data_IF_428012304318
#
_entry.id   IF_428012304318
#
_cell.length_a   1.000
_cell.length_b   1.000
_cell.length_c   1.000
_cell.angle_alpha   90.00
_cell.angle_beta   90.00
_cell.angle_gamma   90.00
#
_symmetry.space_group_name_H-M   'P 1'
#
loop_
_entity.id
_entity.type
_entity.pdbx_description
1 polymer ?
#
# COMPACT_ATOMS: atom_id res chain seq x y z
N UNK A 1 13.82 9.97 16.33
CA UNK A 1 11.99 9.90 16.21
C UNK A 1 11.87 10.28 18.13
N UNK A 2 10.41 11.37 18.20
CA UNK A 2 10.01 11.20 19.65
C UNK A 2 9.19 10.25 19.29
N UNK A 3 8.17 10.25 20.60
CA UNK A 3 7.10 9.11 20.90
C UNK A 3 6.28 9.51 20.46
N UNK A 4 5.58 10.76 20.00
CA UNK A 4 4.48 11.29 19.48
C UNK A 4 4.81 10.80 18.05
N UNK A 5 5.89 10.60 17.13
CA UNK A 5 6.20 10.18 16.22
C UNK A 5 6.01 8.79 15.99
N UNK A 6 7.06 8.76 16.94
CA UNK A 6 6.60 6.64 16.97
C UNK A 6 5.46 6.12 16.77
N UNK A 7 4.26 6.29 17.96
CA UNK A 7 2.82 5.96 17.93
C UNK A 7 2.04 6.93 16.85
N UNK A 8 2.33 7.84 15.82
CA UNK A 8 2.05 7.78 14.76
C UNK A 8 2.07 6.89 13.52
N UNK A 9 3.42 6.27 13.33
CA UNK A 9 3.86 5.24 13.01
C UNK A 9 3.44 4.15 12.93
N UNK A 10 2.98 3.75 14.56
CA UNK A 10 2.64 2.42 14.43
C UNK A 10 1.01 2.67 14.38
N UNK A 11 0.64 3.53 14.61
CA UNK A 11 -0.97 3.72 14.27
C UNK A 11 -1.26 3.94 12.63
N UNK A 12 -0.46 4.35 12.23
CA UNK A 12 -0.44 4.29 10.56
C UNK A 12 -0.43 2.91 9.74
N UNK A 13 0.85 2.31 10.33
CA UNK A 13 1.09 0.65 9.81
C UNK A 13 -0.47 0.30 10.48
N UNK A 14 -1.01 0.28 11.54
CA UNK A 14 -2.05 -0.55 12.00
C UNK A 14 -3.15 -0.15 10.78
N UNK A 15 -2.96 0.92 10.57
CA UNK A 15 -4.45 1.34 9.73
C UNK A 15 -4.08 1.09 7.92
N UNK A 16 -2.88 1.27 7.72
CA UNK A 16 -2.61 0.40 6.19
C UNK A 16 -2.23 -1.17 6.36
N UNK A 17 -1.94 -1.92 7.17
CA UNK A 17 -2.18 -2.92 7.51
C UNK A 17 -3.17 -3.60 7.50
N UNK A 18 -4.62 -3.18 8.04
CA UNK A 18 -5.73 -3.44 8.27
C UNK A 18 -6.55 -2.98 7.06
N UNK A 19 -6.03 -2.29 5.94
CA UNK A 19 -7.05 -2.27 4.66
C UNK A 19 -7.09 -3.39 3.96
N UNK A 20 -6.18 -4.66 3.99
CA UNK A 20 -6.16 -5.99 3.58
C UNK A 20 -7.08 -6.67 4.50
N UNK A 21 -7.66 -6.75 5.56
CA UNK A 21 -8.63 -6.80 6.55
C UNK A 21 -9.67 -6.79 5.47
N UNK A 22 -10.28 -5.41 5.93
CA UNK A 22 -11.66 -5.06 5.27
C UNK A 22 -11.42 -5.48 3.94
N UNK A 23 -10.80 -5.54 2.95
CA UNK A 23 -10.26 -5.85 1.14
C UNK A 23 -11.61 -7.78 1.53
N UNK A 24 -10.58 -8.53 2.39
CA UNK A 24 -10.94 -9.43 2.56
C UNK A 24 -12.77 -9.63 3.08
N UNK A 25 -13.02 -9.08 3.87
CA UNK A 25 -14.42 -8.75 4.00
C UNK A 25 -15.27 -8.19 3.08
N UNK A 26 -15.10 -7.42 2.31
CA UNK A 26 -15.75 -6.54 1.39
C UNK A 26 -15.58 -7.44 0.07
N UNK A 27 -14.72 -7.83 -0.52
CA UNK A 27 -14.23 -8.10 -1.92
C UNK A 27 -14.98 -9.25 -2.10
N UNK A 28 -15.08 -10.07 -1.27
CA UNK A 28 -15.88 -11.45 -1.68
C UNK A 28 -17.28 -11.05 -2.02
N UNK A 29 -18.36 -10.21 -1.36
CA UNK A 29 -19.62 -9.48 -1.73
C UNK A 29 -19.67 -8.06 -2.49
N UNK A 30 -18.98 -7.79 -2.94
CA UNK A 30 -19.23 -6.21 -3.71
C UNK A 30 -18.26 -6.74 -4.58
N UNK A 31 -17.28 -7.34 -4.83
CA UNK A 31 -16.64 -7.61 -6.00
C UNK A 31 -15.66 -6.20 -6.19
N UNK A 32 -14.44 -6.59 -7.09
CA UNK A 32 -13.04 -5.93 -7.13
C UNK A 32 -13.54 -4.46 -7.54
N UNK A 33 -14.51 -4.24 -8.56
CA UNK A 33 -14.69 -3.10 -9.48
C UNK A 33 -15.43 -2.24 -8.04
N UNK A 34 -16.77 -2.50 -7.43
CA UNK A 34 -17.61 -1.79 -6.58
C UNK A 34 -17.01 -1.19 -5.85
N UNK A 35 -16.18 -2.45 -5.22
CA UNK A 35 -15.57 -2.33 -3.60
C UNK A 35 -14.33 -0.89 -3.58
N UNK A 36 -13.96 -1.25 -5.06
CA UNK A 36 -12.39 0.06 -5.13
C UNK A 36 -13.42 1.34 -5.87
N UNK A 37 -14.30 1.28 -6.17
CA UNK A 37 -15.14 2.69 -6.41
C UNK A 37 -15.50 3.26 -5.26
N UNK A 38 -15.65 2.62 -4.58
CA UNK A 38 -15.84 2.91 -3.01
C UNK A 38 -15.11 3.51 -2.38
N UNK A 39 -13.98 2.69 -2.24
CA UNK A 39 -12.96 3.16 -1.34
C UNK A 39 -12.29 4.67 -1.96
N UNK A 40 -12.34 4.93 -3.26
CA UNK A 40 -11.44 5.74 -3.58
C UNK A 40 -12.55 7.05 -3.97
N UNK A 41 -14.09 7.11 -3.73
CA UNK A 41 -14.94 7.83 -3.95
C UNK A 41 -14.91 8.20 -2.55
N UNK A 42 -15.25 7.35 -1.44
CA UNK A 42 -15.07 7.61 0.00
C UNK A 42 -14.17 8.80 0.19
N UNK A 43 -12.70 8.04 -0.07
CA UNK A 43 -11.43 9.01 -0.02
C UNK A 43 -11.55 10.25 -0.38
N UNK A 44 -12.22 10.59 -1.93
CA UNK A 44 -12.01 11.41 -3.14
C UNK A 44 -12.80 12.59 -2.32
N UNK A 45 -14.37 12.19 -1.62
CA UNK A 45 -15.31 13.44 -0.50
C UNK A 45 -14.63 13.35 0.42
N UNK A 46 -14.04 12.38 1.35
CA UNK A 46 -13.36 13.06 2.87
C UNK A 46 -12.17 14.09 2.36
N UNK A 47 -11.34 14.04 1.67
CA UNK A 47 -9.95 14.54 1.45
C UNK A 47 -10.65 16.14 1.09
N UNK A 48 -12.23 16.32 -0.02
CA UNK A 48 -12.40 17.24 -0.54
C UNK A 48 -12.81 18.14 1.00
N UNK A 49 -13.92 17.50 1.73
CA UNK A 49 -14.29 17.88 3.20
C UNK A 49 -13.20 18.64 3.81
N UNK A 50 -11.48 17.45 4.19
CA UNK A 50 -10.74 18.45 4.60
C UNK A 50 -10.12 19.36 3.77
N UNK A 51 -10.17 19.33 2.51
CA UNK A 51 -9.87 20.55 1.81
C UNK A 51 -10.67 21.92 2.28
N UNK A 52 -11.82 21.75 2.52
CA UNK A 52 -12.65 22.92 2.59
C UNK A 52 -12.29 23.78 3.97
N UNK A 53 -12.64 22.58 4.99
CA UNK A 53 -12.02 23.00 6.29
C UNK A 53 -10.50 23.76 6.19
N UNK A 54 -9.47 23.73 5.74
CA UNK A 54 -8.10 23.71 5.71
C UNK A 54 -8.50 24.79 4.73
N UNK A 55 -9.08 25.24 4.09
CA UNK A 55 -9.19 26.41 2.83
C UNK A 55 -8.20 26.15 1.89
N UNK A 56 -7.94 25.08 1.32
CA UNK A 56 -6.96 24.25 0.17
C UNK A 56 -7.30 23.82 -1.00
N UNK A 57 -7.46 24.98 -1.85
CA UNK A 57 -7.86 24.75 -3.46
C UNK A 57 -7.35 23.42 -3.93
N UNK A 58 -8.49 22.55 -4.69
CA UNK A 58 -7.13 21.49 -5.35
C UNK A 58 -6.78 22.04 -6.65
N UNK A 59 -5.42 22.73 -8.00
CA UNK A 59 -5.47 23.19 -9.24
C UNK A 59 -5.36 22.26 -10.22
N UNK A 60 -6.84 21.70 -10.43
CA UNK A 60 -7.38 20.69 -11.20
C UNK A 60 -6.83 21.12 -12.79
N UNK A 61 -7.03 22.32 -13.16
CA UNK A 61 -6.75 22.99 -14.35
C UNK A 61 -5.06 22.34 -15.08
N UNK A 62 -4.12 23.18 -13.76
CA UNK A 62 -2.79 22.81 -14.23
C UNK A 62 -1.87 21.44 -14.01
N UNK A 63 -2.75 20.90 -13.29
CA UNK A 63 -2.48 19.15 -12.54
C UNK A 63 -3.77 17.95 -12.88
N UNK A 64 -4.52 17.92 -14.00
CA UNK A 64 -4.78 16.97 -13.56
C UNK A 64 -4.64 15.83 -14.32
N UNK A 65 -3.70 16.40 -15.77
CA UNK A 65 -3.11 14.73 -16.02
C UNK A 65 -1.92 14.25 -15.22
N UNK A 66 -1.11 14.95 -13.75
CA UNK A 66 -0.68 14.33 -13.18
C UNK A 66 -0.90 13.37 -12.41
N UNK A 67 -2.81 14.02 -12.06
CA UNK A 67 -3.54 13.75 -11.27
C UNK A 67 -4.11 12.24 -11.68
N UNK A 68 -4.35 12.12 -13.02
CA UNK A 68 -4.90 10.83 -13.77
C UNK A 68 -3.77 9.79 -13.38
N UNK A 69 -2.55 10.20 -13.98
CA UNK A 69 -1.23 9.13 -13.97
C UNK A 69 -1.22 8.51 -12.49
N UNK A 70 -0.97 9.77 -12.04
CA UNK A 70 -0.67 9.24 -10.31
C UNK A 70 -2.17 8.35 -9.50
N UNK A 71 -3.48 8.82 -9.89
CA UNK A 71 -4.33 8.36 -9.51
C UNK A 71 -4.64 6.51 -10.33
N UNK A 72 -3.94 6.64 -11.33
CA UNK A 72 -4.05 4.72 -12.05
C UNK A 72 -3.33 4.37 -11.42
N UNK A 73 -1.56 4.33 -11.50
CA UNK A 73 -0.71 3.59 -11.08
C UNK A 73 -0.94 3.58 -9.14
N UNK A 74 -1.08 4.51 -8.59
CA UNK A 74 -0.97 4.66 -7.59
C UNK A 74 -2.72 4.03 -6.86
N UNK A 75 -3.22 4.34 -6.96
CA UNK A 75 -4.96 4.07 -6.24
C UNK A 75 -5.41 2.72 -7.42
N UNK A 76 -6.25 3.43 -8.35
CA UNK A 76 -7.09 2.73 -9.18
C UNK A 76 -6.55 1.37 -9.40
N UNK A 77 -5.51 0.95 -10.42
CA UNK A 77 -4.86 -0.22 -10.52
C UNK A 77 -4.25 -0.73 -9.07
N UNK A 78 -3.50 -0.58 -8.95
CA UNK A 78 -2.96 -1.37 -7.59
C UNK A 78 -4.26 -1.78 -6.36
N UNK A 79 -5.33 -0.72 -6.34
CA UNK A 79 -6.05 -1.49 -5.21
C UNK A 79 -6.95 -1.96 -5.89
N UNK A 80 -7.34 -2.26 -7.33
CA UNK A 80 -8.36 -3.37 -7.97
C UNK A 80 -7.39 -4.23 -7.85
N UNK A 81 -6.00 -4.65 -8.42
CA UNK A 81 -5.58 -5.73 -8.25
C UNK A 81 -5.77 -6.52 -6.81
N UNK A 82 -5.50 -5.67 -5.72
CA UNK A 82 -5.30 -6.06 -4.57
C UNK A 82 -7.07 -6.76 -4.00
N UNK A 83 -7.53 -6.03 -4.35
CA UNK A 83 -8.99 -6.47 -4.12
C UNK A 83 -9.66 -7.24 -5.13
N UNK A 84 -9.23 -7.57 -6.19
CA UNK A 84 -9.44 -8.70 -6.87
C UNK A 84 -8.59 -10.29 -6.23
N UNK A 85 -7.25 -10.01 -5.46
CA UNK A 85 -6.33 -10.83 -5.09
C UNK A 85 -6.98 -11.60 -3.63
N UNK A 86 -7.88 -10.44 -3.53
CA UNK A 86 -8.35 -10.16 -2.18
C UNK A 86 -9.62 -11.57 -1.89
N UNK A 87 -10.23 -11.89 -3.16
CA UNK A 87 -11.65 -12.58 -3.45
C UNK A 87 -10.68 -14.62 -2.94
N UNK A 88 -9.46 -14.26 -2.85
CA UNK A 88 -8.72 -16.16 -3.16
C UNK A 88 -7.64 -15.79 -1.57
N UNK A 89 -6.79 -14.75 -1.69
CA UNK A 89 -5.26 -15.12 -0.79
C UNK A 89 -6.09 -14.51 0.53
N UNK A 90 -5.31 -14.50 1.29
CA UNK A 90 -5.38 -14.34 3.17
C UNK A 90 -5.10 -12.80 3.18
N UNK A 91 -5.49 -11.79 3.87
CA UNK A 91 -5.12 -10.31 4.18
C UNK A 91 -3.70 -10.21 4.73
N UNK A 92 -3.30 -11.86 5.15
CA UNK A 92 -1.88 -12.07 5.68
C UNK A 92 -0.42 -12.11 4.56
N UNK A 93 -1.19 -13.23 3.62
CA UNK A 93 -0.64 -12.70 1.71
C UNK A 93 -0.40 -11.56 1.15
N UNK A 94 -1.50 -11.07 1.27
CA UNK A 94 -1.57 -9.70 0.63
C UNK A 94 -0.80 -8.73 1.23
N UNK A 95 -1.19 -8.69 2.56
CA UNK A 95 0.07 -7.54 3.07
C UNK A 95 1.58 -7.68 3.18
N UNK A 96 2.19 -8.73 2.88
CA UNK A 96 3.36 -9.50 2.43
C UNK A 96 3.87 -9.13 1.12
N UNK A 97 2.70 -9.28 0.24
CA UNK A 97 2.72 -9.30 -1.36
C UNK A 97 3.20 -7.91 -1.42
N UNK A 98 2.20 -6.94 -0.85
CA UNK A 98 2.44 -4.99 -0.86
C UNK A 98 3.94 -4.77 -0.52
N UNK A 99 4.76 -5.54 0.82
CA UNK A 99 5.71 -4.91 1.57
C UNK A 99 7.07 -5.66 -0.07
N UNK A 100 6.85 -5.58 -0.41
CA UNK A 100 7.28 -5.82 -1.81
C UNK A 100 7.32 -4.34 -2.51
N UNK A 101 6.55 -3.55 -2.36
CA UNK A 101 6.88 -2.79 -3.35
C UNK A 101 7.90 -1.55 -3.57
N UNK A 102 8.60 -1.88 -2.64
CA UNK A 102 10.57 -0.99 -2.53
C UNK A 102 11.03 -1.65 -3.07
N UNK A 103 11.14 -3.31 -3.29
CA UNK A 103 11.86 -3.86 -3.79
C UNK A 103 11.85 -2.88 -6.12
N UNK A 104 10.26 -3.69 -5.71
CA UNK A 104 10.02 -3.26 -7.37
C UNK A 104 10.73 -1.55 -7.45
N UNK A 105 10.60 -0.71 -6.90
CA UNK A 105 10.92 0.52 -6.55
C UNK A 105 12.62 0.79 -7.19
N UNK A 106 13.20 -0.48 -6.70
CA UNK A 106 14.82 0.01 -6.85
C UNK A 106 14.89 -0.41 -8.50
N UNK A 107 14.01 -1.73 -8.56
CA UNK A 107 14.44 -2.07 -10.23
C UNK A 107 14.06 -0.81 -10.99
N UNK A 108 12.69 -0.65 -11.26
CA UNK A 108 12.14 0.55 -11.93
C UNK A 108 13.43 1.69 -11.88
N UNK A 109 13.76 2.16 -10.89
CA UNK A 109 14.53 3.49 -10.16
C UNK A 109 15.80 3.25 -11.25
N UNK A 110 16.65 1.82 -11.05
CA UNK A 110 17.71 1.45 -12.11
C UNK A 110 17.63 1.28 -13.39
N UNK A 111 16.56 1.00 -13.62
CA UNK A 111 16.53 1.23 -15.23
C UNK A 111 16.00 2.02 -15.62
N UNK A 112 15.07 3.38 -15.22
CA UNK A 112 14.78 4.39 -15.50
C UNK A 112 16.10 5.50 -15.23
N UNK A 113 16.68 5.21 -14.42
CA UNK A 113 17.99 5.83 -14.83
C UNK A 113 19.26 5.74 -15.10
N UNK A 114 19.05 4.37 -15.81
CA UNK A 114 20.24 3.44 -16.52
C UNK A 114 21.18 3.27 -15.62
N UNK A 115 21.36 2.96 -14.27
CA UNK A 115 22.31 2.67 -13.37
C UNK A 115 22.62 1.20 -12.73
N UNK A 116 23.32 0.92 -12.83
CA UNK A 116 23.55 -0.83 -12.30
C UNK A 116 23.11 -0.58 -10.84
N UNK A 117 22.17 -1.63 -10.47
CA UNK A 117 21.83 -2.18 -9.08
C UNK A 117 23.17 -2.74 -8.20
N UNK A 118 23.38 -1.61 -6.63
CA UNK A 118 23.93 -2.59 -6.06
C UNK A 118 24.14 -3.89 -5.75
N UNK A 119 25.27 -4.28 -5.19
CA UNK A 119 24.99 -5.78 -4.43
C UNK A 119 24.32 -5.84 -3.47
N UNK A 120 24.11 -5.18 -2.58
CA UNK A 120 23.24 -4.66 -1.39
C UNK A 120 21.70 -4.82 -1.74
N UNK A 121 21.26 -4.24 -3.03
CA UNK A 121 19.85 -4.57 -3.78
C UNK A 121 20.07 -5.47 -4.52
N UNK A 122 20.93 -5.85 -5.10
CA UNK A 122 20.42 -7.63 -5.43
C UNK A 122 20.13 -8.63 -4.42
N UNK A 123 20.87 -8.30 -3.70
CA UNK A 123 20.64 -9.57 -1.86
C UNK A 123 19.09 -9.00 -1.87
N UNK A 124 18.80 -7.97 -1.52
CA UNK A 124 17.47 -7.34 -1.20
C UNK A 124 16.39 -7.87 -2.25
N UNK A 125 16.86 -7.84 -3.44
CA UNK A 125 15.64 -8.37 -4.40
C UNK A 125 15.72 -9.76 -4.41
N UNK A 126 16.68 -10.86 -4.27
CA UNK A 126 16.88 -12.19 -4.07
C UNK A 126 16.17 -12.30 -2.68
N UNK A 127 16.55 -11.81 -1.27
CA UNK A 127 15.82 -12.15 -0.17
C UNK A 127 14.38 -11.87 -0.48
N UNK A 128 13.62 -10.86 -0.70
CA UNK A 128 12.36 -10.50 -0.77
C UNK A 128 11.89 -11.72 -1.90
N UNK A 129 12.02 -11.53 -2.94
CA UNK A 129 11.86 -13.08 -3.73
C UNK A 129 11.65 -14.30 -3.67
N UNK A 130 12.45 -14.98 -2.81
CA UNK A 130 12.84 -15.87 -1.51
C UNK A 130 11.50 -15.75 -0.58
N UNK A 131 11.46 -14.79 0.08
CA UNK A 131 10.56 -14.23 1.17
C UNK A 131 9.03 -14.79 0.29
N UNK A 132 8.63 -13.80 -0.52
CA UNK A 132 7.49 -14.14 -1.53
C UNK A 132 6.90 -15.69 -1.90
N UNK A 133 8.20 -16.51 -2.30
CA UNK A 133 8.24 -17.36 -2.66
C UNK A 133 8.20 -18.87 -2.14
N UNK A 134 8.18 -18.04 -0.60
CA UNK A 134 8.20 -18.94 0.57
C UNK A 134 6.92 -19.02 0.88
N UNK A 135 5.69 -17.94 1.02
CA UNK A 135 4.35 -17.72 1.56
C UNK A 135 3.92 -18.80 0.66
N UNK A 136 3.87 -18.12 -0.75
CA UNK A 136 3.51 -19.10 -1.54
C UNK A 136 3.09 -20.34 -1.76
N UNK A 137 4.31 -20.80 -2.06
CA UNK A 137 4.68 -22.67 -1.28
C UNK A 137 4.18 -23.30 -0.25
N UNK A 138 3.86 -22.37 0.38
CA UNK A 138 3.72 -23.06 1.72
C UNK A 138 2.25 -23.37 2.30
N UNK A 139 1.71 -21.98 1.19
CA UNK A 139 0.62 -21.77 2.36
C UNK A 139 -0.64 -22.44 1.15
N UNK A 140 -1.69 -22.83 2.09
CA UNK A 140 -2.65 -23.90 1.35
C UNK A 140 -4.10 -22.89 0.90
N UNK A 141 -3.57 -21.59 1.17
CA UNK A 141 -4.60 -20.71 0.44
C UNK A 141 -4.07 -20.27 -1.06
N UNK A 142 -3.04 -20.31 -1.17
CA UNK A 142 -1.94 -20.46 -2.22
C UNK A 142 -1.80 -21.76 -3.46
N UNK A 143 -2.50 -22.97 -2.95
CA UNK A 143 -3.07 -23.89 -3.42
C UNK A 143 -4.12 -24.14 -4.48
N UNK A 144 -5.16 -23.09 -4.17
CA UNK A 144 -6.47 -22.88 -4.53
C UNK A 144 -6.72 -22.57 -5.75
N UNK A 145 -7.42 -23.29 -6.56
CA UNK A 145 -7.50 -22.85 -7.72
C UNK A 145 -7.64 -20.78 -8.59
N UNK A 146 -6.77 -20.38 -9.31
CA UNK A 146 -6.69 -19.30 -9.15
C UNK A 146 -5.58 -18.29 -8.26
N UNK A 147 -5.15 -19.44 -7.16
CA UNK A 147 -3.97 -18.43 -6.65
C UNK A 147 -2.90 -17.76 -6.76
N UNK A 148 -2.23 -18.36 -7.81
CA UNK A 148 -1.38 -18.21 -8.64
C UNK A 148 -1.63 -16.97 -9.76
N UNK A 149 -2.80 -16.56 -10.32
CA UNK A 149 -3.34 -15.16 -10.77
C UNK A 149 -3.72 -14.37 -9.54
N UNK A 150 -3.96 -14.61 -8.59
CA UNK A 150 -3.91 -13.77 -7.43
C UNK A 150 -2.92 -13.09 -6.78
N UNK A 151 -1.89 -13.94 -6.92
CA UNK A 151 -0.63 -13.90 -6.30
C UNK A 151 0.17 -12.56 -7.48
N UNK A 152 -0.17 -13.18 -8.91
CA UNK A 152 0.51 -12.16 -10.39
C UNK A 152 0.21 -10.87 -10.06
N UNK A 153 -1.52 -10.91 -9.77
CA UNK A 153 -2.42 -8.97 -9.52
C UNK A 153 -1.63 -8.45 -8.27
N UNK A 154 -1.62 -9.18 -7.01
CA UNK A 154 -1.10 -8.65 -5.88
C UNK A 154 0.69 -8.24 -6.08
N UNK A 155 1.41 -8.63 -7.03
CA UNK A 155 2.54 -8.43 -7.08
C UNK A 155 2.63 -7.34 -8.28
N UNK A 156 1.69 -7.33 -8.95
CA UNK A 156 1.66 -5.99 -9.94
C UNK A 156 1.15 -5.22 -9.24
N UNK A 157 0.11 -5.21 -8.34
CA UNK A 157 0.45 -4.40 -7.62
C UNK A 157 1.13 -3.32 -6.56
N UNK A 158 2.00 -4.07 -6.06
CA UNK A 158 3.43 -3.91 -6.06
C UNK A 158 3.80 -3.12 -6.48
N UNK A 159 4.25 -3.21 -7.66
CA UNK A 159 4.85 -3.15 -8.89
C UNK A 159 4.35 -1.80 -9.28
N UNK A 160 3.03 -1.51 -9.49
CA UNK A 160 2.22 -0.15 -9.63
C UNK A 160 2.84 1.23 -9.07
N UNK A 161 3.01 0.83 -7.62
CA UNK A 161 3.43 2.02 -7.00
C UNK A 161 4.90 1.91 -7.18
N UNK A 162 5.10 1.18 -7.82
CA UNK A 162 6.74 1.95 -8.11
C UNK A 162 7.07 2.13 -9.40
N UNK A 163 6.35 2.44 -10.43
CA UNK A 163 6.17 3.33 -11.30
C UNK A 163 5.47 4.65 -10.94
N UNK A 164 4.51 4.57 -10.12
CA UNK A 164 4.33 6.05 -9.32
C UNK A 164 4.95 6.76 -8.67
N UNK A 165 5.82 6.29 -8.14
CA UNK A 165 6.86 6.26 -6.84
C UNK A 165 8.28 7.05 -7.81
N UNK A 166 8.38 6.59 -9.09
CA UNK A 166 9.14 7.17 -10.08
C UNK A 166 9.23 8.03 -10.87
N UNK A 167 7.58 7.89 -11.20
CA UNK A 167 7.24 8.88 -12.36
C UNK A 167 6.89 10.25 -11.17
N UNK A 168 6.57 10.46 -9.75
CA UNK A 168 6.52 11.86 -9.43
C UNK A 168 8.00 12.62 -9.04
N UNK A 169 8.89 11.84 -8.82
CA UNK A 169 10.55 11.79 -9.07
C UNK A 169 10.46 12.78 -10.07
N UNK A 170 10.66 12.13 -11.61
CA UNK A 170 11.21 12.46 -12.68
C UNK A 170 10.01 13.77 -13.30
N UNK A 171 9.21 13.17 -13.16
CA UNK A 171 7.99 14.35 -13.61
C UNK A 171 7.75 15.65 -13.66
N UNK A 172 8.19 16.33 -14.48
CA UNK A 172 7.92 18.32 -14.65
C UNK A 172 6.53 18.20 -13.79
N UNK A 173 5.50 17.79 -14.38
CA UNK A 173 4.38 18.22 -13.74
C UNK A 173 4.20 17.36 -12.68
N UNK A 174 4.99 16.76 -11.91
CA UNK A 174 4.56 16.15 -10.72
C UNK A 174 5.40 17.62 -9.65
N UNK A 175 6.61 17.73 -10.03
CA UNK A 175 7.05 19.25 -9.15
C UNK A 175 6.28 20.04 -8.75
N UNK A 176 6.63 20.23 -7.36
CA UNK A 176 6.13 21.25 -6.57
C UNK A 176 4.69 21.18 -6.34
N UNK A 177 3.79 20.04 -6.56
CA UNK A 177 2.95 19.27 -5.97
C UNK A 177 2.72 19.14 -4.64
N UNK A 178 1.70 19.67 -3.95
CA UNK A 178 1.57 19.65 -2.52
C UNK A 178 1.49 18.26 -2.03
N UNK A 179 2.29 17.52 -1.28
CA UNK A 179 1.44 15.99 -1.03
C UNK A 179 0.06 15.94 -0.39
N UNK A 180 -0.32 16.59 0.12
CA UNK A 180 -2.24 16.51 0.03
C UNK A 180 -2.80 16.99 -0.94
N UNK A 181 -2.44 17.80 -1.97
CA UNK A 181 -2.89 17.67 -3.20
C UNK A 181 -2.73 16.51 -4.03
N UNK A 182 -1.65 16.08 -3.96
CA UNK A 182 -1.16 14.36 -4.16
C UNK A 182 -2.30 13.85 -3.85
N UNK A 183 -2.90 13.17 -3.12
CA UNK A 183 -3.94 12.63 -2.62
C UNK A 183 -5.10 12.89 -2.82
N UNK A 184 -5.60 13.72 -2.24
CA UNK A 184 -6.43 14.31 -3.02
C UNK A 184 -7.19 14.42 -4.31
N UNK A 185 -6.43 14.87 -5.47
CA UNK A 185 -6.76 14.90 -6.44
C UNK A 185 -6.67 13.04 -7.35
N UNK A 186 -5.19 12.36 -6.80
CA UNK A 186 -5.18 10.86 -7.45
C UNK A 186 -6.50 10.45 -6.95
N UNK A 187 -7.12 10.85 -5.44
CA UNK A 187 -8.42 9.73 -5.51
C UNK A 187 -9.34 9.98 -6.46
N UNK A 188 -9.99 11.49 -6.55
CA UNK A 188 -10.94 11.85 -7.86
C UNK A 188 -10.46 11.23 -8.80
N UNK A 189 -9.51 11.28 -9.82
CA UNK A 189 -8.90 10.37 -10.84
C UNK A 189 -9.22 9.34 -10.28
N UNK A 190 -8.76 8.53 -9.20
CA UNK A 190 -8.94 7.54 -9.54
C UNK A 190 -10.50 6.35 -9.48
N UNK A 191 -10.99 7.58 -8.52
CA UNK A 191 -12.56 7.54 -8.72
C UNK A 191 -13.24 7.56 -10.24
N UNK A 192 -12.84 8.41 -11.03
CA UNK A 192 -13.15 8.55 -12.38
C UNK A 192 -12.12 7.41 -13.43
N UNK A 193 -11.33 6.83 -13.31
CA UNK A 193 -10.60 5.34 -13.54
C UNK A 193 -11.22 4.05 -13.17
N UNK A 194 -12.13 4.24 -12.07
CA UNK A 194 -12.37 2.89 -11.65
C UNK A 194 -13.98 2.76 -12.64
N UNK A 195 -14.72 3.55 -12.99
CA UNK A 195 -15.52 3.40 -13.73
C UNK A 195 -15.74 2.37 -14.34
N UNK A 196 -14.75 1.96 -15.46
CA UNK A 196 -15.39 1.03 -16.56
C UNK A 196 -15.22 -0.56 -15.70
N UNK A 197 -14.79 -0.69 -15.09
CA UNK A 197 -14.27 -1.72 -13.87
C UNK A 197 -15.58 -2.13 -13.00
N UNK A 198 -16.67 -1.49 -12.99
CA UNK A 198 -18.06 -1.69 -12.76
C UNK A 198 -18.63 -3.45 -13.37
N UNK A 199 -18.13 -2.94 -14.81
CA UNK A 199 -18.88 -3.49 -15.88
C UNK A 199 -18.30 -4.61 -15.94
N UNK A 200 -17.11 -4.79 -15.68
CA UNK A 200 -15.91 -5.77 -15.81
C UNK A 200 -16.08 -6.73 -14.74
N UNK A 201 -16.40 -6.10 -13.36
CA UNK A 201 -16.29 -6.94 -11.63
C UNK A 201 -17.87 -6.45 -11.32
N UNK A 202 -18.79 -7.07 -11.69
CA UNK A 202 -19.98 -6.39 -10.93
C UNK A 202 -20.01 -7.23 -9.42
N UNK A 203 -20.95 -6.38 -8.68
CA UNK A 203 -21.47 -6.96 -7.45
C UNK A 203 -21.66 -7.66 -6.97
N UNK A 204 -21.54 -9.31 -6.80
CA UNK A 204 -21.61 -10.53 -6.36
C UNK A 204 -22.84 -10.96 -5.84
N UNK A 205 -22.98 -10.34 -4.54
CA UNK A 205 -23.88 -9.94 -3.63
C UNK A 205 -24.57 -8.85 -2.81
N UNK A 206 -25.50 -9.33 -2.14
CA UNK A 206 -25.82 -7.76 -1.22
C UNK A 206 -25.16 -7.32 -0.39
N UNK A 207 -24.92 -6.39 -0.43
CA UNK A 207 -23.91 -5.39 1.19
C UNK A 207 -24.69 -5.00 2.02
N UNK A 208 -24.58 -5.86 2.98
CA UNK A 208 -24.66 -5.25 4.31
C UNK A 208 -24.36 -4.61 5.02
N UNK A 209 -24.71 -3.34 6.21
CA UNK A 209 -24.74 -2.56 7.00
C UNK A 209 -23.06 -2.96 7.28
N UNK A 210 -22.34 -3.89 7.50
CA UNK A 210 -20.86 -4.30 7.63
C UNK A 210 -20.28 -3.98 6.98
N UNK A 211 -20.53 -4.41 5.47
CA UNK A 211 -19.84 -4.93 4.77
C UNK A 211 -19.49 -3.49 3.85
N UNK A 212 -21.00 -2.35 3.83
CA UNK A 212 -20.74 -0.78 3.67
C UNK A 212 -19.73 -0.26 4.82
N UNK A 213 -19.60 -0.42 6.07
CA UNK A 213 -19.00 -0.10 7.18
C UNK A 213 -17.38 -0.37 6.46
N UNK A 214 -16.98 -1.77 5.71
CA UNK A 214 -15.51 -2.39 5.83
C UNK A 214 -15.30 -1.43 4.34
N UNK A 215 -16.19 -0.70 3.71
CA UNK A 215 -16.16 -0.11 2.25
C UNK A 215 -15.54 1.48 2.55
N UNK A 216 -16.72 1.76 3.41
CA UNK A 216 -16.35 3.11 4.20
C UNK A 216 -14.97 3.61 5.04
N UNK A 217 -14.66 2.26 5.99
CA UNK A 217 -13.43 2.54 6.61
C UNK A 217 -11.78 1.94 5.77
N UNK A 218 -12.31 1.98 4.39
CA UNK A 218 -11.14 1.80 3.45
C UNK A 218 -10.90 2.70 2.44
N UNK A 219 -11.87 3.93 2.72
CA UNK A 219 -11.99 4.85 1.76
C UNK A 219 -10.94 6.08 2.73
N UNK A 220 -12.27 6.25 4.00
CA UNK A 220 -12.05 6.97 4.86
C UNK A 220 -10.57 6.80 6.21
N UNK A 221 -10.77 5.59 6.71
CA UNK A 221 -9.83 5.86 7.49
C UNK A 221 -8.64 4.86 6.57
N UNK A 222 -8.40 4.18 6.18
CA UNK A 222 -7.03 3.49 4.86
C UNK A 222 -6.49 4.65 4.14
N UNK A 223 -7.64 5.16 3.62
CA UNK A 223 -6.78 6.53 2.56
C UNK A 223 -7.10 7.58 2.83
N UNK A 224 -8.26 8.47 2.83
CA UNK A 224 -8.06 9.31 3.71
C UNK A 224 -7.26 9.81 5.01
N UNK A 225 -7.78 9.22 5.85
CA UNK A 225 -6.93 9.86 7.53
C UNK A 225 -5.74 9.55 7.42
N UNK A 226 -5.15 7.82 6.49
CA UNK A 226 -4.04 7.75 6.49
C UNK A 226 -2.91 8.48 6.20
N UNK A 227 -3.49 9.06 4.99
CA UNK A 227 -2.46 10.09 3.86
C UNK A 227 -2.31 11.37 4.73
N UNK A 228 -3.30 11.86 5.59
CA UNK A 228 -3.09 12.70 6.46
C UNK A 228 -1.86 12.62 7.73
N UNK A 229 -1.95 11.23 8.69
CA UNK A 229 -0.80 11.17 9.52
C UNK A 229 0.42 10.60 8.56
N UNK A 230 0.42 10.44 7.34
CA UNK A 230 1.86 9.82 6.73
C UNK A 230 2.34 11.25 6.17
N UNK A 231 1.13 12.17 5.73
CA UNK A 231 1.93 13.58 5.57
C UNK A 231 2.34 14.12 6.85
N UNK A 232 1.76 14.40 7.51
CA UNK A 232 2.52 14.33 9.03
C UNK A 232 3.24 13.71 9.53
N UNK A 233 3.87 12.73 9.57
CA UNK A 233 5.16 11.85 9.99
C UNK A 233 5.90 12.73 8.80
N UNK A 234 5.83 12.62 7.17
CA UNK A 234 6.98 12.62 6.68
C UNK A 234 7.38 13.85 6.48
N UNK A 235 6.32 15.28 7.12
CA UNK A 235 6.68 16.23 7.56
C UNK A 235 7.80 16.52 8.85
N UNK A 236 7.63 15.45 9.94
CA UNK A 236 7.97 15.67 11.02
C UNK A 236 9.34 14.53 11.01
N UNK A 237 9.25 14.46 10.58
CA UNK A 237 10.50 13.18 10.30
C UNK A 237 11.32 12.92 9.02
N UNK A 238 10.35 13.39 8.08
CA UNK A 238 11.16 13.15 6.93
C UNK A 238 10.58 12.03 6.08
N UNK A 239 10.73 11.78 4.53
CA UNK A 239 10.14 10.65 3.96
C UNK A 239 11.46 9.94 4.48
N UNK A 240 12.30 9.67 4.22
CA UNK A 240 12.77 8.04 4.45
C UNK A 240 12.49 7.48 5.94
N UNK A 241 12.53 8.52 6.95
CA UNK A 241 11.75 7.81 8.11
C UNK A 241 10.16 7.35 8.12
N UNK A 242 9.55 7.80 7.42
CA UNK A 242 8.27 7.90 7.37
C UNK A 242 7.94 6.72 6.86
N UNK A 243 8.62 6.31 5.61
CA UNK A 243 8.74 4.67 4.69
C UNK A 243 8.93 3.64 5.24
N UNK A 244 9.30 4.03 6.84
CA UNK A 244 9.59 2.26 7.57
C UNK A 244 8.06 2.43 8.04
N UNK A 245 6.89 2.86 7.40
CA UNK A 245 5.56 2.46 7.81
C UNK A 245 5.35 1.26 7.14
N UNK A 246 5.90 0.91 6.07
CA UNK A 246 5.77 -0.07 4.76
C UNK A 246 6.47 -1.38 4.98
N UNK A 247 7.41 -1.19 6.13
CA UNK A 247 7.85 -2.37 7.11
C UNK A 247 7.19 -3.10 8.21
N UNK A 248 6.22 -1.95 8.68
CA UNK A 248 5.74 -2.70 10.16
C UNK A 248 3.84 -3.02 9.28
N UNK A 249 3.54 -3.08 8.12
CA UNK A 249 2.20 -3.29 7.59
C UNK A 249 2.09 -4.54 7.32
N UNK A 250 3.08 -5.52 7.07
CA UNK A 250 3.04 -6.98 7.32
C UNK A 250 2.47 -7.54 8.36
N UNK A 251 2.93 -6.96 9.47
CA UNK A 251 3.01 -7.35 10.67
C UNK A 251 1.97 -7.09 11.62
N UNK A 252 0.47 -5.74 11.35
CA UNK A 252 -0.57 -5.54 11.42
C UNK A 252 -1.11 -6.42 10.51
N UNK A 253 -0.82 -6.75 8.82
CA UNK A 253 -1.93 -7.55 8.30
C UNK A 253 -2.25 -8.66 9.00
N UNK A 254 -0.88 -9.50 8.74
CA UNK A 254 -1.23 -10.52 9.52
C UNK A 254 -1.53 -11.13 10.63
N UNK A 255 -1.38 -9.92 11.90
CA UNK A 255 -2.32 -9.91 13.52
C UNK A 255 -3.42 -9.72 12.97
N UNK A 256 -4.30 -8.84 12.19
CA UNK A 256 -5.56 -8.49 11.87
C UNK A 256 -6.60 -9.60 10.89
N UNK A 257 -5.28 -10.17 10.43
CA UNK A 257 -6.18 -11.79 9.57
C UNK A 257 -5.66 -12.85 10.96
N UNK A 258 -4.86 -12.84 11.88
CA UNK A 258 -5.20 -13.78 13.16
C UNK A 258 -6.54 -13.07 13.53
N UNK A 259 -6.42 -12.15 14.44
CA UNK A 259 -7.48 -11.97 15.64
C UNK A 259 -8.92 -11.94 14.74
N UNK A 260 -9.24 -11.00 13.19
CA UNK A 260 -10.43 -10.90 13.20
C UNK A 260 -11.12 -11.83 11.99
N UNK A 261 -10.19 -12.13 10.96
CA UNK A 261 -10.61 -13.33 10.11
C UNK A 261 -9.93 -14.51 10.26
N UNK A 262 -9.65 -15.12 11.90
CA UNK A 262 -9.25 -16.60 12.15
C UNK A 262 -8.10 -16.86 10.96
N UNK A 263 -7.30 -16.01 9.98
CA UNK A 263 -6.18 -17.18 9.60
C UNK A 263 -5.55 -17.77 10.42
N UNK A 264 -5.02 -19.02 9.50
CA UNK A 264 -4.11 -19.57 10.44
C UNK A 264 -2.79 -18.91 10.07
N UNK A 265 -1.84 -18.35 10.81
CA UNK A 265 -0.88 -17.78 10.93
C UNK A 265 0.34 -19.39 11.11
N UNK A 266 0.93 -19.81 9.74
CA UNK A 266 1.88 -21.43 9.68
C UNK A 266 3.33 -20.49 10.21
N UNK A 267 3.86 -20.67 10.46
CA UNK A 267 6.14 -20.68 10.58
C UNK A 267 5.91 -20.26 8.97
N UNK A 268 5.95 -20.38 8.40
CA UNK A 268 6.16 -19.78 6.53
C UNK A 268 5.86 -18.60 6.67
N UNK A 269 4.41 -18.36 7.16
CA UNK A 269 3.90 -16.99 6.70
C UNK A 269 5.19 -15.58 7.60
N UNK A 270 5.32 -16.08 8.76
CA UNK A 270 6.11 -15.26 10.21
C UNK A 270 7.52 -15.12 9.59
N UNK A 271 8.41 -16.54 8.93
CA UNK A 271 9.74 -16.39 8.17
C UNK A 271 9.72 -15.57 6.75
N UNK A 272 8.65 -15.79 6.00
CA UNK A 272 8.40 -15.26 4.57
C UNK A 272 8.08 -13.76 4.97
N UNK A 273 7.67 -13.08 5.55
CA UNK A 273 7.58 -11.85 5.85
C UNK A 273 8.74 -11.13 6.63
N UNK A 274 9.57 -12.06 7.36
CA UNK A 274 10.68 -11.68 8.40
C UNK A 274 11.79 -11.37 7.02
N UNK A 275 11.82 -12.09 6.19
CA UNK A 275 12.55 -12.06 4.79
C UNK A 275 12.19 -11.35 3.64
N UNK A 276 10.88 -10.98 3.48
CA UNK A 276 10.69 -10.11 2.32
C UNK A 276 11.19 -8.19 3.65
N UNK A 277 10.88 -8.29 4.74
CA UNK A 277 11.18 -7.01 5.32
C UNK A 277 13.15 -6.84 5.40
N UNK A 278 13.40 -7.98 5.40
CA UNK A 278 14.91 -8.06 5.85
C UNK A 278 15.27 -7.69 3.79
N UNK A 279 15.01 -8.26 2.81
CA UNK A 279 15.31 -7.43 1.30
C UNK A 279 15.04 -6.68 1.14
N UNK A 280 13.76 -5.73 1.67
CA UNK A 280 13.38 -4.28 1.21
C UNK A 280 14.04 -3.48 2.48
N UNK A 281 14.58 -4.04 3.56
CA UNK A 281 15.76 -3.12 4.34
C UNK A 281 16.88 -2.97 3.28
N UNK A 282 17.45 -4.04 3.18
CA UNK A 282 18.84 -3.90 2.45
C UNK A 282 18.70 -2.98 0.99
N UNK A 283 17.71 -3.30 -0.02
CA UNK A 283 17.15 -2.09 -0.39
C UNK A 283 17.03 -1.19 -0.74
N UNK A 284 16.22 -0.70 0.55
CA UNK A 284 16.03 0.72 0.57
C UNK A 284 17.52 1.59 2.06
N UNK A 285 18.61 0.81 2.23
CA UNK A 285 19.20 0.77 2.51
C UNK A 285 19.22 1.53 3.91
N UNK A 286 17.98 0.88 4.58
CA UNK A 286 17.51 1.56 5.46
C UNK A 286 18.53 0.68 6.79
N UNK A 287 19.13 1.22 8.54
CA UNK A 287 19.75 0.67 9.18
C UNK A 287 18.43 0.96 10.48
N UNK A 288 17.92 -0.40 10.94
CA UNK A 288 17.41 -0.19 12.41
C UNK A 288 18.26 0.20 13.34
N UNK A 289 18.60 1.42 13.60
CA UNK A 289 19.11 2.11 15.02
C UNK A 289 18.71 1.96 16.41
N UNK A 290 19.16 0.62 16.55
CA UNK A 290 18.50 0.26 17.61
C UNK A 290 18.83 1.24 19.21
N UNK A 291 18.18 1.34 19.87
CA UNK A 291 18.16 2.37 21.13
C UNK A 291 19.43 2.55 21.76
N UNK A 292 20.18 0.86 22.13
CA UNK A 292 21.19 0.87 22.61
C UNK A 292 22.50 1.00 21.73
N UNK A 293 22.51 1.02 20.16
CA UNK A 293 23.38 1.48 19.77
C UNK A 293 24.27 2.80 19.83
N UNK A 294 22.83 3.80 20.45
CA UNK A 294 23.03 5.14 20.11
C UNK A 294 24.20 5.65 21.57
N UNK A 295 24.89 4.52 22.53
CA UNK A 295 25.75 4.58 23.50
C UNK A 295 27.08 4.81 22.62
N UNK A 296 27.51 4.66 21.67
CA UNK A 296 29.33 4.40 20.86
C UNK A 296 29.34 5.74 19.95
N UNK A 297 28.65 6.43 19.49
CA UNK A 297 29.56 7.79 18.75
C UNK A 297 28.93 8.89 19.38
N UNK A 298 29.16 8.68 20.90
CA UNK A 298 29.82 9.80 21.93
C UNK A 298 31.17 9.33 22.47
N UNK A 299 32.19 9.50 21.69
CA UNK A 299 33.29 9.42 22.21
C UNK A 299 34.50 10.15 20.73
#
# INVERSE_FOLDING_TARGET
>A
MNTSNLLKLILLAAIWGGSFLFMRIAAPVLGPGVLIEYRVTFAAIFLALVALVLRKRLDLGKHWKHYLVLGFFNSALPFLLFAFAAKTLTASVLSVLNATAPIWGAIVGAVWHRHMVSRRVMLGLALGTTGVAMLVGFDHASSKEGAGLAIAAATLAAFSYSIATTYTKVAKSAQGVEPFANAHGSMWAAALLTIPSLAIFPQPGEPTVGIMAAALALGVLCSGIAYLLYFGLVRDVGPTSALTVTFLNPLFGILWGALFLHEVVGWYTIAGAAIVITGTMLVTGYKVKLPWMRKSEAV
#
